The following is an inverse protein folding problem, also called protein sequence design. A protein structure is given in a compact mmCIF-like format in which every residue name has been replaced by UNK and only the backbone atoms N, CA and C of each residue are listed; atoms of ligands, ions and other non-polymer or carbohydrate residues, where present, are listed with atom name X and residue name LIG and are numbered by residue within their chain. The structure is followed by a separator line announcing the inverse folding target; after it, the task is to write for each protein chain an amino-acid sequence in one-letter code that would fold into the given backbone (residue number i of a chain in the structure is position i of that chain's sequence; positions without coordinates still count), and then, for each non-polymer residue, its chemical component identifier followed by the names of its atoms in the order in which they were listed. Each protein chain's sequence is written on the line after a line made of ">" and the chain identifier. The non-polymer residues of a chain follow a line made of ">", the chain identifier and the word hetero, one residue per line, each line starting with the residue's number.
data_IF_409283294320
#
_entry.id   IF_409283294320
#
_cell.length_a   1.000
_cell.length_b   1.000
_cell.length_c   1.000
_cell.angle_alpha   90.00
_cell.angle_beta   90.00
_cell.angle_gamma   90.00
#
_symmetry.space_group_name_H-M   'P 1'
#
loop_
_entity.id
_entity.type
_entity.pdbx_description
1 polymer ?
#
# COMPACT_ATOMS: atom_id res chain seq x y z
N UNK A 1 14.97 -27.15 -40.63
CA UNK A 1 14.20 -27.79 -40.08
C UNK A 1 12.61 -26.58 -40.15
N UNK A 2 11.55 -26.80 -40.28
CA UNK A 2 10.65 -25.77 -40.49
C UNK A 2 9.77 -26.84 -39.40
N UNK A 3 10.14 -25.93 -37.87
CA UNK A 3 8.72 -26.12 -36.53
C UNK A 3 7.99 -25.58 -36.70
N UNK A 4 6.66 -26.63 -36.87
CA UNK A 4 5.28 -26.09 -37.17
C UNK A 4 4.65 -25.78 -35.66
N UNK A 5 4.50 -24.23 -35.89
CA UNK A 5 3.82 -23.76 -34.44
C UNK A 5 2.44 -23.78 -34.49
N UNK A 6 2.04 -24.46 -33.67
CA UNK A 6 0.40 -24.02 -33.62
C UNK A 6 0.06 -23.06 -32.68
N UNK A 7 -0.52 -21.88 -33.01
CA UNK A 7 -0.46 -20.90 -32.75
C UNK A 7 -1.95 -20.98 -30.88
N UNK A 8 -2.71 -21.88 -31.80
CA UNK A 8 -3.58 -22.13 -30.90
C UNK A 8 -3.55 -22.71 -29.74
N UNK A 9 -2.50 -23.25 -29.28
CA UNK A 9 -2.17 -24.52 -28.37
C UNK A 9 -1.49 -23.91 -27.72
N UNK A 10 -0.14 -23.07 -28.15
CA UNK A 10 0.46 -22.02 -27.52
C UNK A 10 -0.38 -21.05 -26.48
N UNK A 11 -1.51 -20.37 -27.32
CA UNK A 11 -2.61 -19.25 -26.81
C UNK A 11 -3.09 -20.31 -25.67
N UNK A 12 -3.39 -21.29 -25.40
CA UNK A 12 -3.93 -22.21 -24.53
C UNK A 12 -3.62 -22.28 -23.87
N UNK A 13 -1.73 -23.15 -23.92
CA UNK A 13 -1.41 -23.41 -22.87
C UNK A 13 -1.06 -22.42 -21.90
N UNK A 14 -0.81 -20.87 -22.93
CA UNK A 14 -0.30 -19.79 -21.77
C UNK A 14 -1.38 -19.47 -21.39
N UNK A 15 -2.88 -19.14 -21.59
CA UNK A 15 -4.25 -19.41 -21.03
C UNK A 15 -4.40 -19.84 -19.29
N UNK A 16 -4.35 -20.92 -19.67
CA UNK A 16 -3.74 -21.80 -18.93
C UNK A 16 -2.82 -21.15 -17.70
N UNK A 17 -1.62 -21.23 -18.20
CA UNK A 17 -0.49 -20.91 -17.20
C UNK A 17 -1.04 -19.83 -16.50
N UNK A 18 -1.08 -19.02 -17.04
CA UNK A 18 -1.32 -17.16 -16.72
C UNK A 18 -2.57 -17.30 -15.89
N UNK A 19 -3.77 -18.09 -15.96
CA UNK A 19 -4.61 -18.42 -14.84
C UNK A 19 -4.35 -18.73 -13.96
N UNK A 20 -3.53 -19.76 -13.72
CA UNK A 20 -2.85 -20.20 -12.50
C UNK A 20 -2.65 -19.53 -11.79
N UNK A 21 -1.65 -19.05 -12.47
CA UNK A 21 -0.56 -17.42 -11.68
C UNK A 21 -0.89 -16.64 -10.94
N UNK A 22 -2.67 -16.13 -11.68
CA UNK A 22 -3.24 -15.26 -11.48
C UNK A 22 -4.56 -15.33 -10.11
N UNK A 23 -4.26 -16.84 -9.98
CA UNK A 23 -5.59 -17.31 -8.90
C UNK A 23 -4.28 -17.27 -7.82
N UNK A 24 -3.26 -17.90 -7.77
CA UNK A 24 -2.11 -18.17 -6.86
C UNK A 24 -2.00 -16.84 -6.05
N UNK A 25 -1.70 -15.73 -7.43
CA UNK A 25 -1.68 -14.85 -7.03
C UNK A 25 -1.83 -14.26 -6.13
N UNK A 26 -3.52 -14.16 -6.64
CA UNK A 26 -4.44 -13.43 -5.80
C UNK A 26 -4.90 -14.12 -3.98
N UNK A 27 -4.79 -15.28 -4.33
CA UNK A 27 -4.60 -16.12 -3.03
C UNK A 27 -3.55 -15.49 -1.98
N UNK A 28 -2.84 -15.69 -2.35
CA UNK A 28 -1.30 -14.92 -1.93
C UNK A 28 -1.54 -13.61 -1.45
N UNK A 29 -1.96 -12.33 -1.99
CA UNK A 29 -2.81 -11.26 -1.78
C UNK A 29 -3.82 -11.04 -0.76
N UNK A 30 -4.60 -11.82 -0.43
CA UNK A 30 -5.98 -12.15 -0.05
C UNK A 30 -6.82 -11.19 -0.45
N UNK A 31 -7.07 -11.11 -2.21
CA UNK A 31 -7.74 -10.32 -3.10
C UNK A 31 -9.34 -11.33 -3.12
N UNK A 32 -10.67 -10.26 -2.85
CA UNK A 32 -11.39 -11.19 -2.97
C UNK A 32 -11.87 -11.49 -4.13
N UNK A 33 -11.30 -13.03 -4.46
CA UNK A 33 -11.40 -13.83 -6.16
C UNK A 33 -12.68 -13.83 -6.76
N UNK A 34 -13.86 -14.35 -5.89
CA UNK A 34 -15.10 -14.84 -6.04
C UNK A 34 -16.03 -13.66 -6.88
N UNK A 35 -15.64 -12.19 -6.57
CA UNK A 35 -16.34 -11.54 -7.31
C UNK A 35 -16.00 -10.57 -8.57
N UNK A 36 -14.55 -11.36 -8.79
CA UNK A 36 -13.41 -11.15 -9.76
C UNK A 36 -13.44 -12.49 -11.23
N UNK A 37 -13.81 -13.19 -11.24
CA UNK A 37 -13.41 -14.15 -12.38
C UNK A 37 -13.91 -13.78 -13.91
N UNK A 38 -14.66 -12.90 -14.36
CA UNK A 38 -14.44 -12.71 -15.81
C UNK A 38 -12.75 -11.53 -15.67
N UNK A 39 -12.97 -11.16 -14.61
CA UNK A 39 -11.31 -10.14 -14.75
C UNK A 39 -10.10 -11.16 -14.73
N UNK A 40 -10.09 -12.19 -13.91
CA UNK A 40 -9.58 -12.73 -13.75
C UNK A 40 -8.79 -13.39 -15.20
N UNK A 41 -9.98 -13.76 -16.24
CA UNK A 41 -9.95 -14.42 -17.34
C UNK A 41 -9.53 -13.67 -18.54
N UNK A 42 -9.99 -12.43 -17.96
CA UNK A 42 -9.49 -11.27 -19.48
C UNK A 42 -8.06 -11.08 -18.71
N UNK A 43 -7.56 -10.84 -17.70
CA UNK A 43 -6.37 -10.80 -17.54
C UNK A 43 -5.09 -11.66 -18.07
N UNK A 44 -5.51 -13.29 -17.99
CA UNK A 44 -4.91 -14.66 -17.93
C UNK A 44 -5.15 -14.30 -19.54
N UNK A 45 -6.20 -13.76 -20.47
CA UNK A 45 -5.94 -13.81 -22.16
C UNK A 45 -5.06 -12.68 -22.72
N UNK A 46 -5.22 -11.34 -21.92
CA UNK A 46 -4.16 -10.19 -22.26
C UNK A 46 -2.82 -10.82 -21.77
N UNK A 47 -2.18 -11.73 -21.19
CA UNK A 47 -0.60 -12.45 -20.99
C UNK A 47 -0.88 -13.18 -21.99
N UNK A 48 -1.78 -14.45 -22.40
CA UNK A 48 -1.70 -15.38 -23.31
C UNK A 48 -1.53 -14.33 -24.90
N UNK A 49 -2.02 -13.42 -25.17
CA UNK A 49 -2.14 -12.78 -26.49
C UNK A 49 -0.64 -11.69 -26.62
N UNK A 50 -0.11 -11.09 -25.34
CA UNK A 50 0.80 -10.60 -25.63
C UNK A 50 2.36 -11.85 -26.06
N UNK A 51 2.04 -13.10 -25.15
CA UNK A 51 2.94 -13.81 -25.41
C UNK A 51 2.77 -14.41 -27.16
N UNK A 52 1.81 -14.72 -27.50
CA UNK A 52 1.59 -15.27 -28.98
C UNK A 52 1.80 -13.79 -29.54
N UNK A 53 1.67 -12.56 -29.57
CA UNK A 53 2.31 -11.39 -30.31
C UNK A 53 3.23 -11.68 -30.45
N UNK A 54 4.65 -11.91 -29.18
CA UNK A 54 5.55 -11.45 -29.36
C UNK A 54 6.67 -12.74 -30.21
N UNK A 55 5.68 -14.13 -30.59
CA UNK A 55 6.60 -14.77 -31.62
C UNK A 55 6.50 -13.99 -32.70
N UNK A 56 5.95 -13.42 -33.38
CA UNK A 56 6.19 -12.41 -34.53
C UNK A 56 7.21 -11.88 -34.87
N UNK A 57 7.86 -11.37 -33.54
CA UNK A 57 9.16 -10.63 -33.11
C UNK A 57 10.49 -10.83 -32.74
N UNK A 58 10.83 -12.27 -33.41
CA UNK A 58 11.94 -12.82 -33.29
C UNK A 58 13.27 -12.06 -32.75
N UNK A 59 13.61 -10.74 -33.75
CA UNK A 59 14.67 -10.29 -34.03
C UNK A 59 15.17 -9.16 -32.68
N UNK A 60 14.25 -8.47 -31.59
CA UNK A 60 14.06 -7.79 -31.31
C UNK A 60 14.97 -8.17 -30.00
N UNK A 61 15.93 -6.77 -29.77
CA UNK A 61 16.91 -6.59 -28.66
C UNK A 61 16.66 -6.91 -27.67
N UNK A 62 17.37 -8.04 -26.92
CA UNK A 62 17.19 -8.56 -25.79
C UNK A 62 16.91 -7.80 -24.59
N UNK A 63 16.99 -6.25 -24.37
CA UNK A 63 16.49 -5.48 -23.53
C UNK A 63 14.85 -5.45 -23.34
N UNK A 64 14.77 -4.94 -25.01
CA UNK A 64 13.31 -4.87 -25.30
C UNK A 64 12.66 -6.09 -25.42
N UNK A 65 12.75 -6.84 -25.70
CA UNK A 65 12.20 -9.11 -25.48
C UNK A 65 12.13 -8.88 -24.15
N UNK A 66 12.86 -8.57 -22.71
CA UNK A 66 12.98 -8.86 -21.50
C UNK A 66 11.89 -8.01 -21.25
N UNK A 67 11.81 -6.58 -21.68
CA UNK A 67 10.31 -6.04 -21.17
C UNK A 67 9.06 -6.17 -21.26
N UNK A 68 8.74 -6.23 -23.04
CA UNK A 68 7.80 -6.82 -23.60
C UNK A 68 7.36 -8.43 -23.24
N UNK A 69 8.31 -9.30 -22.63
CA UNK A 69 7.89 -10.64 -22.34
C UNK A 69 7.56 -10.51 -21.03
N UNK A 70 8.33 -9.70 -19.80
CA UNK A 70 8.30 -9.86 -18.62
C UNK A 70 7.11 -8.87 -17.69
N UNK A 71 7.66 -7.60 -18.26
CA UNK A 71 7.16 -6.66 -17.47
C UNK A 71 5.63 -6.06 -18.12
N UNK A 72 5.59 -6.04 -19.52
CA UNK A 72 4.50 -5.24 -19.83
C UNK A 72 3.44 -6.20 -19.72
N UNK A 73 3.40 -7.46 -19.97
CA UNK A 73 2.67 -8.30 -19.86
C UNK A 73 1.58 -8.63 -18.19
N UNK A 74 2.68 -9.02 -17.17
CA UNK A 74 2.51 -8.85 -16.47
C UNK A 74 1.49 -7.59 -15.27
N UNK A 75 2.80 -6.47 -16.04
CA UNK A 75 1.69 -5.34 -15.54
C UNK A 75 0.36 -5.04 -15.96
N UNK A 76 0.00 -5.59 -17.23
CA UNK A 76 -1.27 -5.59 -17.98
C UNK A 76 -2.34 -6.66 -17.06
N UNK A 77 -1.63 -7.65 -17.06
CA UNK A 77 -2.92 -8.75 -16.23
C UNK A 77 -2.88 -8.79 -14.87
N UNK A 78 -1.86 -7.81 -14.27
CA UNK A 78 -2.16 -7.21 -12.63
C UNK A 78 -3.16 -5.82 -12.63
N UNK A 79 -3.19 -5.07 -13.83
CA UNK A 79 -4.12 -3.93 -13.24
C UNK A 79 -5.64 -4.50 -14.14
N UNK A 80 -5.67 -5.50 -15.40
CA UNK A 80 -6.96 -5.90 -15.37
C UNK A 80 -7.50 -7.10 -14.47
N UNK A 81 -7.06 -7.74 -13.76
CA UNK A 81 -6.93 -8.93 -12.95
C UNK A 81 -7.53 -8.17 -11.55
N UNK A 82 -6.73 -7.20 -10.86
CA UNK A 82 -6.54 -6.69 -9.33
C UNK A 82 -7.31 -5.36 -9.30
N UNK A 83 -7.55 -4.38 -10.56
CA UNK A 83 -7.62 -2.72 -11.00
C UNK A 83 -7.55 -2.02 -10.84
N UNK A 84 -7.79 -0.79 -10.67
CA UNK A 84 -6.94 0.76 -10.60
C UNK A 84 -6.43 0.25 -8.74
N UNK A 85 -5.39 0.69 -9.21
CA UNK A 85 -4.86 0.43 -7.54
C UNK A 85 -3.29 1.60 -7.44
N UNK A 86 -3.09 2.24 -6.44
CA UNK A 86 -2.04 2.88 -6.24
C UNK A 86 -0.58 2.75 -6.63
N UNK A 87 0.39 3.22 -7.55
CA UNK A 87 1.89 2.83 -7.86
C UNK A 87 2.27 1.70 -7.17
N UNK A 88 2.20 1.55 -5.44
CA UNK A 88 3.01 1.14 -4.82
C UNK A 88 2.36 -0.27 -4.72
N UNK A 89 0.83 -0.76 -4.97
CA UNK A 89 0.29 -1.57 -4.81
C UNK A 89 0.46 -2.63 -6.17
N UNK A 90 0.43 -1.73 -7.35
CA UNK A 90 1.15 -2.09 -8.44
C UNK A 90 2.14 -2.73 -8.40
N UNK A 91 3.58 -2.14 -7.65
CA UNK A 91 4.45 -2.72 -7.96
C UNK A 91 4.13 -4.22 -6.70
N UNK A 92 3.34 -3.80 -5.64
CA UNK A 92 3.38 -5.25 -4.79
C UNK A 92 2.62 -6.43 -5.53
N UNK A 93 1.60 -5.86 -6.41
CA UNK A 93 1.10 -6.98 -7.09
C UNK A 93 2.19 -7.98 -8.16
N UNK A 94 2.92 -7.05 -8.96
CA UNK A 94 3.77 -7.50 -10.10
C UNK A 94 4.99 -8.23 -9.40
N UNK A 95 5.57 -7.51 -7.90
CA UNK A 95 6.30 -8.41 -7.50
C UNK A 95 5.97 -9.84 -6.95
N UNK A 96 4.65 -10.30 -6.58
CA UNK A 96 4.19 -10.95 -6.08
C UNK A 96 4.04 -12.29 -6.77
N UNK A 97 3.30 -11.72 -8.26
CA UNK A 97 3.14 -12.26 -9.47
C UNK A 97 4.54 -12.49 -9.94
N UNK A 98 5.89 -12.24 -10.22
CA UNK A 98 6.80 -12.45 -10.81
C UNK A 98 7.69 -13.77 -9.59
N UNK A 99 7.64 -13.84 -8.58
CA UNK A 99 7.62 -14.60 -7.44
C UNK A 99 6.75 -15.51 -7.37
N UNK A 100 4.99 -15.32 -7.41
CA UNK A 100 4.40 -16.75 -7.74
C UNK A 100 4.95 -17.64 -9.23
N UNK A 101 5.29 -17.05 -10.38
CA UNK A 101 5.76 -17.42 -11.35
C UNK A 101 7.12 -18.33 -11.39
N UNK A 102 7.79 -17.61 -10.71
CA UNK A 102 9.34 -18.48 -10.34
C UNK A 102 9.22 -19.54 -9.58
N UNK A 103 8.35 -19.58 -8.42
CA UNK A 103 8.49 -20.34 -7.75
C UNK A 103 7.69 -21.49 -8.75
N UNK A 104 6.44 -21.37 -9.10
CA UNK A 104 5.65 -22.44 -9.78
C UNK A 104 6.58 -23.00 -11.05
N UNK A 105 7.56 -22.25 -11.88
CA UNK A 105 8.75 -22.45 -12.89
C UNK A 105 9.64 -23.21 -12.39
N UNK A 106 9.91 -23.02 -11.10
CA UNK A 106 10.99 -23.73 -10.40
C UNK A 106 10.37 -24.78 -9.71
N UNK A 107 9.40 -25.19 -9.45
CA UNK A 107 8.75 -26.42 -8.85
C UNK A 107 8.38 -27.26 -10.10
N UNK A 108 8.05 -26.70 -11.27
CA UNK A 108 7.96 -27.84 -12.74
C UNK A 108 9.49 -28.14 -12.83
N UNK A 109 10.62 -26.91 -12.89
CA UNK A 109 11.93 -27.90 -12.98
C UNK A 109 12.66 -28.35 -12.32
N UNK A 110 12.28 -28.68 -11.10
CA UNK A 110 12.53 -29.21 -9.91
C UNK A 110 12.21 -30.78 -10.51
N UNK A 111 10.68 -31.04 -10.95
CA UNK A 111 10.17 -32.20 -11.16
C UNK A 111 10.01 -32.91 -12.30
N UNK A 112 11.18 -32.26 -13.29
CA UNK A 112 11.83 -33.03 -14.27
C UNK A 112 13.14 -33.28 -14.06
N UNK A 113 13.49 -33.08 -13.55
CA UNK A 113 15.32 -33.11 -12.66
C UNK A 113 15.44 -34.46 -11.59
N UNK A 114 15.34 -35.30 -11.57
CA UNK A 114 15.48 -36.74 -11.16
C UNK A 114 17.08 -36.79 -10.75
N UNK A 115 18.08 -37.26 -9.61
CA UNK A 115 17.03 -37.91 -8.45
C UNK A 115 16.36 -36.73 -7.18
N UNK A 116 14.76 -36.89 -7.12
CA UNK A 116 14.23 -36.10 -6.15
C UNK A 116 15.34 -36.40 -4.76
N UNK A 117 15.89 -35.98 -4.25
CA UNK A 117 16.29 -35.69 -2.82
C UNK A 117 15.43 -34.96 -1.92
N UNK A 118 14.03 -35.09 -1.01
CA UNK A 118 13.05 -34.94 -0.42
C UNK A 118 14.13 -33.32 0.30
N UNK A 119 15.33 -33.70 0.66
CA UNK A 119 15.85 -32.85 1.16
C UNK A 119 16.18 -30.95 0.25
N UNK A 120 16.65 -31.55 -0.58
CA UNK A 120 16.78 -30.34 -1.58
C UNK A 120 15.12 -29.78 -2.02
N UNK A 121 14.44 -30.52 -2.52
CA UNK A 121 12.85 -29.92 -2.88
C UNK A 121 12.26 -29.04 -1.54
N UNK A 122 12.16 -29.65 -0.09
CA UNK A 122 11.80 -29.05 0.95
C UNK A 122 12.41 -28.02 1.32
N UNK A 123 13.96 -27.70 0.72
CA UNK A 123 14.54 -26.37 0.93
C UNK A 123 14.04 -25.46 0.25
N UNK A 124 13.83 -25.51 -1.57
CA UNK A 124 13.71 -24.58 -2.05
C UNK A 124 12.01 -23.92 -1.59
N UNK A 125 11.29 -25.23 -1.88
CA UNK A 125 9.92 -24.59 -1.49
C UNK A 125 9.85 -23.95 -0.11
N UNK A 126 10.79 -23.98 0.90
CA UNK A 126 11.02 -23.41 2.70
C UNK A 126 11.69 -22.11 2.32
N UNK A 127 12.34 -22.04 1.32
CA UNK A 127 12.76 -20.78 0.77
C UNK A 127 12.69 -19.71 0.36
N UNK A 128 11.74 -20.40 -0.62
CA UNK A 128 11.12 -19.39 -1.89
C UNK A 128 9.46 -19.12 -1.21
N UNK A 129 9.14 -19.94 -0.28
CA UNK A 129 7.67 -19.54 0.35
C UNK A 129 8.07 -18.85 1.30
N UNK A 130 9.08 -18.79 2.28
CA UNK A 130 9.70 -17.51 3.17
C UNK A 130 9.48 -16.42 2.67
N UNK A 131 10.73 -16.31 1.08
CA UNK A 131 10.98 -14.98 0.61
C UNK A 131 9.66 -14.09 0.12
N UNK A 132 8.76 -15.40 -0.26
CA UNK A 132 7.07 -14.64 -0.47
C UNK A 132 6.63 -13.88 0.69
N UNK A 133 6.74 -14.89 1.45
CA UNK A 133 6.32 -14.45 2.91
C UNK A 133 7.13 -12.95 3.27
N UNK A 134 8.35 -13.05 3.47
CA UNK A 134 8.78 -11.88 3.65
C UNK A 134 8.61 -10.77 2.98
N UNK A 135 8.70 -10.51 1.57
CA UNK A 135 8.33 -9.48 0.50
C UNK A 135 7.17 -9.50 0.68
N UNK A 136 5.55 -10.07 1.21
CA UNK A 136 4.50 -9.70 1.69
C UNK A 136 4.55 -8.59 2.34
N UNK A 137 5.48 -9.13 3.46
CA UNK A 137 4.99 -8.55 5.08
C UNK A 137 5.96 -7.25 4.40
N UNK A 138 7.03 -7.01 4.07
CA UNK A 138 7.83 -6.34 3.87
C UNK A 138 7.22 -5.17 3.30
N UNK A 139 6.60 -5.29 1.80
CA UNK A 139 5.44 -4.54 1.27
C UNK A 139 4.23 -4.16 1.96
N UNK A 140 4.01 -5.47 2.93
CA UNK A 140 2.93 -4.29 3.71
C UNK A 140 3.08 -3.26 4.81
N UNK A 141 4.11 -3.70 5.06
CA UNK A 141 4.26 -2.74 6.32
C UNK A 141 4.88 -1.14 5.92
N UNK A 142 5.80 -1.57 4.76
CA UNK A 142 5.73 0.05 3.84
C UNK A 142 4.57 0.43 3.45
N UNK A 143 3.88 -0.41 3.44
CA UNK A 143 2.62 0.74 2.98
C UNK A 143 1.61 1.11 4.07
N UNK A 144 1.63 0.41 5.27
CA UNK A 144 1.01 0.53 6.21
C UNK A 144 1.27 1.91 7.14
N UNK A 145 2.75 2.17 7.02
CA UNK A 145 3.05 3.31 7.49
C UNK A 145 2.63 4.57 6.23
N UNK A 146 2.64 4.32 5.39
CA UNK A 146 2.13 5.25 4.18
C UNK A 146 0.52 5.77 4.58
N UNK A 147 0.12 4.45 5.18
CA UNK A 147 -1.65 4.88 4.88
C UNK A 147 -1.86 5.36 6.32
N UNK A 148 -1.12 5.55 7.35
CA UNK A 148 -1.16 6.41 8.88
C UNK A 148 -1.14 7.65 8.62
N UNK A 149 -0.38 8.69 7.43
CA UNK A 149 -0.01 9.94 7.35
C UNK A 149 -1.88 9.82 5.97
N UNK A 150 -2.13 11.02 6.91
CA UNK A 150 -2.97 12.32 6.13
C UNK A 150 -2.35 13.83 6.02
N UNK A 151 -2.98 14.12 4.94
CA UNK A 151 -2.79 15.84 4.80
C UNK A 151 -4.00 15.82 4.85
N UNK A 152 -3.46 17.49 6.19
CA UNK A 152 -4.32 18.03 6.75
C UNK A 152 -5.07 19.38 7.05
N UNK A 153 -5.95 19.77 6.28
CA UNK A 153 -5.90 21.49 6.19
C UNK A 153 -6.66 21.81 7.28
N UNK A 154 -5.42 22.62 7.81
CA UNK A 154 -6.45 23.68 9.01
C UNK A 154 -6.63 25.11 8.93
N UNK A 155 -8.12 25.20 9.21
CA UNK A 155 -8.61 26.58 9.82
C UNK A 155 -8.84 26.94 10.88
N UNK A 156 -8.17 28.50 10.54
CA UNK A 156 -8.13 29.00 11.94
C UNK A 156 -7.98 30.77 11.37
N UNK A 157 -9.25 31.43 12.03
CA UNK A 157 -9.34 33.12 11.69
C UNK A 157 -8.97 33.41 10.40
N UNK A 158 -9.69 32.56 9.54
CA UNK A 158 -9.40 32.74 8.22
C UNK A 158 -8.31 32.70 7.19
N UNK A 159 -7.20 32.08 8.18
CA UNK A 159 -6.37 31.44 7.59
C UNK A 159 -5.97 30.12 7.36
N UNK A 160 -5.46 29.02 6.39
CA UNK A 160 -5.29 27.89 5.89
C UNK A 160 -4.01 27.67 6.02
N UNK A 161 -3.68 26.02 6.90
CA UNK A 161 -2.62 25.87 6.40
C UNK A 161 -2.75 24.21 6.07
N UNK A 162 -1.97 23.48 5.58
CA UNK A 162 -1.58 22.16 5.04
C UNK A 162 -0.89 21.75 5.63
N UNK A 163 -1.04 20.61 6.41
CA UNK A 163 0.39 19.99 7.05
C UNK A 163 0.00 18.70 7.00
N UNK A 164 1.04 17.67 7.42
CA UNK A 164 0.95 16.29 7.28
C UNK A 164 1.11 15.80 8.69
N UNK A 165 -0.46 14.90 8.98
CA UNK A 165 -0.78 14.25 9.95
C UNK A 165 -0.58 12.84 10.53
N UNK A 166 -0.02 12.26 11.51
CA UNK A 166 -0.22 10.80 11.52
C UNK A 166 -1.34 10.68 12.44
N UNK A 167 -2.03 9.76 12.03
CA UNK A 167 -2.91 8.96 12.57
C UNK A 167 -2.42 7.96 13.97
N UNK A 168 -2.91 8.16 14.69
CA UNK A 168 -2.74 8.20 16.18
C UNK A 168 -3.29 7.30 17.10
N UNK A 169 -3.79 6.15 16.58
CA UNK A 169 -4.82 5.28 17.42
C UNK A 169 -4.13 4.86 19.20
N UNK A 170 -2.84 5.22 19.07
CA UNK A 170 -2.58 5.50 20.63
C UNK A 170 -2.96 6.37 21.42
N UNK A 171 -3.81 8.00 20.51
CA UNK A 171 -4.10 9.22 21.17
C UNK A 171 -5.49 8.76 21.69
N UNK A 172 -5.83 9.21 23.17
CA UNK A 172 -6.65 8.83 24.17
C UNK A 172 -7.12 10.30 24.26
N UNK A 173 -6.63 11.73 23.98
CA UNK A 173 -7.23 12.71 24.30
C UNK A 173 -8.68 13.06 24.00
N UNK A 174 -9.18 13.58 25.54
CA UNK A 174 -10.39 13.86 25.54
C UNK A 174 -10.47 15.45 26.62
N UNK A 175 -11.10 15.98 25.53
CA UNK A 175 -11.80 17.29 26.26
C UNK A 175 -12.10 16.88 27.82
N UNK A 176 -11.90 17.52 29.27
CA UNK A 176 -12.03 17.03 30.33
C UNK A 176 -13.94 17.03 30.95
N UNK A 177 -14.25 18.19 30.06
CA UNK A 177 -15.82 18.57 29.99
C UNK A 177 -17.10 18.22 28.95
N UNK A 178 -16.66 18.24 27.58
CA UNK A 178 -17.37 18.10 26.45
C UNK A 178 -17.00 16.67 25.78
N UNK A 179 -16.07 15.62 26.32
CA UNK A 179 -15.62 14.63 25.98
C UNK A 179 -15.34 14.26 24.50
N UNK A 180 -14.49 15.79 23.40
CA UNK A 180 -14.29 15.84 22.28
C UNK A 180 -13.42 15.16 22.37
N UNK A 181 -12.82 14.81 21.49
CA UNK A 181 -11.50 13.71 20.85
C UNK A 181 -10.65 14.90 20.63
N UNK A 182 -9.39 15.30 21.22
CA UNK A 182 -8.29 15.94 21.29
C UNK A 182 -7.09 15.90 20.09
N UNK A 183 -6.80 16.56 18.87
CA UNK A 183 -5.42 15.80 18.04
C UNK A 183 -4.18 17.23 18.35
N UNK A 184 -3.59 16.79 18.21
CA UNK A 184 -2.16 17.50 18.91
C UNK A 184 -1.28 18.37 17.46
N UNK A 185 -1.18 19.16 17.51
CA UNK A 185 -0.31 20.22 16.64
C UNK A 185 0.94 20.90 17.25
N UNK A 186 1.50 20.09 16.55
CA UNK A 186 3.33 20.89 16.87
C UNK A 186 3.16 22.54 16.83
N UNK A 187 4.04 23.20 17.91
CA UNK A 187 3.91 24.48 18.11
C UNK A 187 4.47 25.53 16.91
N UNK A 188 5.37 24.87 16.28
CA UNK A 188 5.92 25.26 15.15
C UNK A 188 4.84 25.86 13.83
N UNK A 189 3.86 25.39 13.88
CA UNK A 189 2.96 25.48 12.77
C UNK A 189 1.92 26.44 13.36
N UNK A 190 1.78 26.05 14.99
CA UNK A 190 0.55 27.10 15.20
C UNK A 190 1.17 28.62 15.14
N UNK A 191 2.58 28.87 15.09
CA UNK A 191 2.96 30.36 15.24
C UNK A 191 2.65 30.63 14.14
N UNK A 192 2.61 29.95 13.05
CA UNK A 192 1.83 30.90 11.60
C UNK A 192 0.91 31.27 11.42
N UNK A 193 -0.13 31.10 12.58
CA UNK A 193 -1.33 31.39 12.78
C UNK A 193 -1.50 32.57 13.33
N UNK A 194 -0.40 32.68 14.30
CA UNK A 194 -0.39 33.59 15.21
C UNK A 194 -0.89 33.39 16.82
N UNK A 195 -0.64 34.50 17.70
CA UNK A 195 -1.15 34.44 19.02
C UNK A 195 -2.47 33.65 19.04
N UNK A 196 -2.63 32.78 19.57
CA UNK A 196 -4.22 32.20 19.80
C UNK A 196 -5.53 33.06 20.38
N UNK A 197 -5.93 33.61 19.86
CA UNK A 197 -6.66 35.08 20.66
C UNK A 197 -8.10 34.54 21.16
N UNK A 198 -8.59 33.09 20.97
CA UNK A 198 -9.87 32.84 21.01
C UNK A 198 -9.86 31.06 21.81
N UNK A 199 -10.30 31.00 23.24
CA UNK A 199 -10.97 29.99 24.01
C UNK A 199 -9.75 29.10 24.24
N UNK A 200 -8.37 29.13 25.11
CA UNK A 200 -7.30 28.21 25.58
C UNK A 200 -8.13 26.91 26.43
N UNK A 201 -8.26 25.56 26.21
CA UNK A 201 -8.53 25.01 26.99
C UNK A 201 -7.29 24.42 27.36
N UNK A 202 -6.79 24.07 29.03
CA UNK A 202 -5.78 22.82 29.29
C UNK A 202 -6.34 21.35 29.78
N UNK A 203 -5.82 21.08 28.76
CA UNK A 203 -6.06 19.08 28.55
C UNK A 203 -4.88 18.66 29.39
N UNK A 204 -5.51 17.92 30.33
CA UNK A 204 -4.59 16.99 31.58
C UNK A 204 -4.10 16.16 30.47
N UNK A 205 -2.97 15.57 30.22
CA UNK A 205 -2.36 14.25 29.25
C UNK A 205 -1.07 13.18 30.28
N UNK A 206 -1.30 12.12 29.75
CA UNK A 206 0.03 11.01 30.35
C UNK A 206 0.81 10.74 29.27
N UNK A 207 1.98 10.94 29.66
CA UNK A 207 2.59 10.13 28.55
C UNK A 207 3.95 9.08 29.03
N UNK A 208 4.64 8.47 28.38
CA UNK A 208 6.03 7.97 28.53
C UNK A 208 7.01 8.74 28.89
N UNK A 209 7.07 9.18 30.40
CA UNK A 209 7.89 9.69 30.84
C UNK A 209 7.81 11.07 31.36
N UNK A 210 6.52 11.05 31.22
CA UNK A 210 5.37 12.71 32.36
C UNK A 210 4.10 11.82 32.53
N UNK A 211 4.01 12.16 33.94
CA UNK A 211 3.06 11.49 34.28
C UNK A 211 1.47 12.38 34.57
N UNK A 212 2.09 14.08 34.88
CA UNK A 212 1.20 15.03 34.99
C UNK A 212 1.69 15.96 34.33
N UNK A 213 0.72 15.66 32.75
CA UNK A 213 1.34 16.40 31.83
C UNK A 213 0.17 17.64 31.93
N UNK A 214 0.37 18.70 30.87
CA UNK A 214 -0.81 20.02 30.45
C UNK A 214 -0.47 20.22 29.18
N UNK A 215 -1.49 19.77 28.68
CA UNK A 215 -1.43 21.06 27.19
C UNK A 215 -2.82 22.07 27.05
N UNK A 216 -1.88 22.63 26.24
CA UNK A 216 -2.72 23.91 25.67
C UNK A 216 -3.69 23.48 24.66
N UNK A 217 -4.94 23.29 24.64
CA UNK A 217 -5.76 23.15 23.27
C UNK A 217 -6.44 24.27 22.99
N UNK A 218 -6.35 24.63 21.67
CA UNK A 218 -7.05 25.64 20.62
C UNK A 218 -8.34 25.50 19.94
N UNK A 219 -9.50 26.22 20.29
CA UNK A 219 -10.87 25.67 19.08
C UNK A 219 -10.46 26.11 17.71
N UNK A 220 -9.96 25.46 17.39
CA UNK A 220 -9.99 25.93 15.40
C UNK A 220 -11.34 25.86 14.63
N UNK A 221 -11.38 26.67 13.89
CA UNK A 221 -12.94 26.73 13.05
C UNK A 221 -13.23 25.20 12.42
N UNK A 222 -12.22 25.02 11.56
CA UNK A 222 -12.58 23.79 10.60
C UNK A 222 -11.41 22.86 10.45
N UNK A 223 -11.34 21.57 10.30
CA UNK A 223 -9.91 20.60 9.74
C UNK A 223 -10.96 19.88 9.05
N UNK A 224 -10.54 19.53 7.64
CA UNK A 224 -10.23 18.94 6.95
C UNK A 224 -9.19 17.81 6.39
N UNK A 225 -9.65 16.40 6.46
CA UNK A 225 -8.74 15.01 6.58
C UNK A 225 -8.51 14.68 5.35
N UNK A 226 -7.63 14.82 4.42
CA UNK A 226 -7.58 14.15 3.02
C UNK A 226 -6.23 12.63 3.16
N UNK A 227 -6.87 11.88 2.33
CA UNK A 227 -5.85 10.84 2.10
C UNK A 227 -6.25 10.58 0.78
N UNK A 228 -4.85 10.16 0.47
CA UNK A 228 -4.46 10.10 -1.47
C UNK A 228 -5.70 11.12 -2.31
N UNK A 229 -5.62 12.21 -2.54
CA UNK A 229 -6.39 12.70 -2.67
C UNK A 229 -8.03 13.18 -2.72
N UNK A 230 -8.44 12.11 -1.47
CA UNK A 230 -9.86 12.06 -1.33
C UNK A 230 -10.06 12.59 0.01
N UNK A 231 -11.11 13.25 -0.03
CA UNK A 231 -11.34 13.91 1.53
C UNK A 231 -12.39 13.24 2.33
N UNK A 232 -11.66 12.73 3.39
CA UNK A 232 -11.99 11.13 4.24
C UNK A 232 -13.25 11.98 5.32
N UNK A 233 -12.75 13.14 5.86
CA UNK A 233 -13.58 13.57 7.14
C UNK A 233 -13.21 15.49 6.89
N UNK A 234 -14.79 15.81 7.21
CA UNK A 234 -14.26 17.20 7.85
C UNK A 234 -14.93 17.64 9.11
N UNK A 235 -13.89 18.22 10.14
CA UNK A 235 -14.49 18.41 11.48
C UNK A 235 -14.64 19.89 11.62
N UNK A 236 -15.90 19.92 12.21
CA UNK A 236 -16.15 21.44 12.41
C UNK A 236 -15.72 22.04 13.95
N UNK A 237 -15.55 22.88 14.74
CA UNK A 237 -14.98 23.50 15.74
C UNK A 237 -13.71 22.35 16.34
N UNK A 238 -13.04 21.43 16.27
CA UNK A 238 -12.30 20.91 17.05
C UNK A 238 -11.50 21.34 17.81
N UNK A 239 -11.36 20.59 18.71
CA UNK A 239 -10.17 20.71 19.90
C UNK A 239 -8.60 20.41 19.35
N UNK A 240 -7.79 21.64 19.27
CA UNK A 240 -6.24 20.53 19.00
C UNK A 240 -5.28 21.66 20.16
N UNK A 241 -4.61 20.57 20.48
CA UNK A 241 -3.71 20.37 21.57
C UNK A 241 -2.68 20.98 21.05
N UNK A 242 -1.52 21.56 21.72
CA UNK A 242 0.13 22.52 21.30
C UNK A 242 1.12 21.80 21.90
N UNK A 243 1.81 21.19 20.70
CA UNK A 243 2.74 20.69 21.80
C UNK A 243 3.84 21.29 21.81
N UNK A 244 4.60 21.54 22.17
CA UNK A 244 6.02 22.54 22.10
C UNK A 244 7.08 21.39 21.93
N UNK A 245 7.05 20.01 21.95
CA UNK A 245 8.15 19.22 21.54
C UNK A 245 7.16 18.93 20.55
N UNK A 246 9.04 18.66 19.68
CA UNK A 246 8.60 18.09 18.43
C UNK A 246 8.00 16.95 18.59
N UNK A 247 6.88 16.49 17.07
CA UNK A 247 6.73 15.23 17.32
C UNK A 247 7.12 14.43 16.71
N UNK A 248 7.88 14.29 15.81
CA UNK A 248 9.14 13.45 14.73
C UNK A 248 10.19 14.26 14.69
N UNK A 249 11.09 13.42 15.26
CA UNK A 249 12.78 13.65 15.00
C UNK A 249 13.23 14.29 13.41
N UNK A 250 11.90 13.95 12.37
CA UNK A 250 12.56 13.73 11.09
C UNK A 250 11.89 14.69 11.01
N UNK A 251 10.83 15.46 11.40
CA UNK A 251 9.51 15.95 10.61
C UNK A 251 9.26 15.62 9.61
N UNK A 252 8.54 14.32 9.86
CA UNK A 252 7.85 13.17 8.94
C UNK A 252 6.48 13.46 8.96
N UNK A 253 5.80 13.93 10.26
CA UNK A 253 4.46 14.80 10.62
C UNK A 253 5.09 15.66 11.42
N UNK A 254 3.74 17.02 11.08
CA UNK A 254 3.65 17.77 12.10
C UNK A 254 2.55 17.96 12.88
N UNK A 255 1.33 16.76 12.89
CA UNK A 255 -0.16 16.93 13.78
C UNK A 255 -0.06 15.15 13.60
N UNK A 256 -0.66 14.85 15.52
CA UNK A 256 -1.44 13.63 15.50
C UNK A 256 -3.21 13.80 15.33
N UNK A 257 -3.60 12.65 14.73
CA UNK A 257 -4.83 12.54 15.01
C UNK A 257 -5.15 12.02 15.60
N UNK A 258 -6.31 12.17 16.53
CA UNK A 258 -7.01 11.17 17.53
C UNK A 258 -7.39 10.05 16.87
N UNK A 259 -7.91 8.71 17.48
CA UNK A 259 -7.53 7.02 17.16
C UNK A 259 -8.88 7.32 16.17
N UNK A 260 -10.31 7.89 16.93
CA UNK A 260 -11.55 7.87 16.78
C UNK A 260 -11.85 8.33 15.32
N UNK A 261 -11.01 8.44 14.43
CA UNK A 261 -11.48 9.22 13.42
C UNK A 261 -12.36 8.18 12.37
#
# INVERSE_FOLDING_TARGET
>A
MTETLYLDLLFLVNLFADLSLLLLTGLVLQIPLKKRKGRLLLGAAVGAAAGCALVFFPKLPLPVWILLELVVPAVLMARTAFGRCSLLEMLRWVTVLWMTAALTGGVFVALETPPWTFQRFSLALGAAGGMLWAGTVVLKNGMTLRNSLYEVTLYYQGKQRTVRALRDTGNQLYEPYGHQPVHILEQSVCREFGEPVSEVLYVPFCSLGKEHGILAAVRMDRIEVWQQERLVRVLERPWVAISETPLSARHKYEMLLHGEL
#
